data_IF_161128939063
#
_entry.id   IF_161128939063
#
_cell.length_a   1.000
_cell.length_b   1.000
_cell.length_c   1.000
_cell.angle_alpha   90.00
_cell.angle_beta   90.00
_cell.angle_gamma   90.00
#
_symmetry.space_group_name_H-M   'P 1'
#
loop_
_entity.id
_entity.type
_entity.pdbx_description
1 polymer ?
#
# COMPACT_ATOMS: atom_id res chain seq x y z
N UNK A 1 -22.18 6.64 -0.18
CA UNK A 1 -21.39 6.23 0.31
C UNK A 1 -20.80 5.02 -0.51
N UNK A 2 -19.65 4.83 -1.15
CA UNK A 2 -19.07 4.21 -1.78
C UNK A 2 -18.20 3.28 -0.94
N UNK A 3 -18.91 1.95 -0.30
CA UNK A 3 -18.60 0.94 0.02
C UNK A 3 -17.05 0.17 -0.70
N UNK A 4 -15.85 0.96 -0.56
CA UNK A 4 -14.43 0.03 -1.12
C UNK A 4 -14.70 -1.49 -0.89
N UNK A 5 -15.10 -1.67 -2.25
CA UNK A 5 -15.71 -3.78 -1.72
C UNK A 5 -13.73 -4.13 -2.19
N UNK A 6 -13.98 -5.09 -0.88
CA UNK A 6 -12.62 -5.60 -0.27
C UNK A 6 -12.64 -7.28 -0.96
N UNK A 7 -12.16 -7.78 -1.77
CA UNK A 7 -11.97 -9.46 -2.23
C UNK A 7 -10.90 -10.13 -1.46
N UNK A 8 -10.68 -11.34 -1.47
CA UNK A 8 -9.77 -12.10 -1.16
C UNK A 8 -9.15 -12.81 -2.13
N UNK A 9 -7.85 -12.65 -1.96
CA UNK A 9 -7.01 -12.90 -3.49
C UNK A 9 -6.04 -14.03 -2.71
N UNK A 10 -5.92 -15.63 -3.77
CA UNK A 10 -4.90 -16.22 -3.56
C UNK A 10 -3.48 -15.72 -3.98
N UNK A 11 -2.59 -15.39 -3.18
CA UNK A 11 -1.51 -15.43 -3.46
C UNK A 11 -0.03 -15.96 -3.11
N UNK A 12 1.04 -16.47 -3.97
CA UNK A 12 2.40 -16.75 -3.44
C UNK A 12 3.58 -15.98 -3.56
N UNK A 13 3.73 -16.00 -2.27
CA UNK A 13 5.37 -14.90 -1.91
C UNK A 13 5.98 -15.83 -1.59
N UNK A 14 7.58 -15.27 -1.31
CA UNK A 14 8.51 -15.61 -0.46
C UNK A 14 8.21 -15.44 0.81
N UNK A 15 8.20 -16.74 1.94
CA UNK A 15 8.37 -16.99 3.38
C UNK A 15 8.47 -15.14 3.57
N UNK A 16 9.97 -14.91 3.43
CA UNK A 16 10.72 -13.68 3.82
C UNK A 16 9.68 -12.59 3.60
N UNK A 17 8.84 -12.07 2.96
CA UNK A 17 7.88 -11.06 2.44
C UNK A 17 6.82 -11.69 3.27
N UNK A 18 6.38 -12.87 3.61
CA UNK A 18 4.84 -12.85 4.56
C UNK A 18 5.49 -12.62 5.86
N UNK A 19 6.28 -12.98 6.25
CA UNK A 19 6.89 -12.36 7.71
C UNK A 19 6.96 -10.79 7.81
N UNK A 20 7.67 -10.76 6.82
CA UNK A 20 8.01 -9.04 6.67
C UNK A 20 6.30 -8.54 7.01
N UNK A 21 5.40 -8.56 6.51
CA UNK A 21 4.01 -8.15 5.97
C UNK A 21 3.62 -8.17 7.33
N UNK A 22 3.80 -9.54 8.07
CA UNK A 22 3.27 -9.68 9.38
C UNK A 22 3.92 -8.70 10.79
N UNK A 23 5.18 -8.50 10.37
CA UNK A 23 6.07 -7.95 11.47
C UNK A 23 5.41 -6.29 11.34
N UNK A 24 5.57 -5.98 9.84
CA UNK A 24 5.27 -4.42 9.54
C UNK A 24 3.53 -4.37 9.97
N UNK A 25 2.40 -5.16 9.85
CA UNK A 25 1.18 -5.24 10.07
C UNK A 25 1.73 -5.06 11.73
N UNK A 26 1.94 -5.64 12.86
CA UNK A 26 2.40 -5.74 13.98
C UNK A 26 3.21 -4.29 14.30
N UNK A 27 3.89 -4.02 14.00
CA UNK A 27 5.01 -2.56 13.81
C UNK A 27 3.95 -1.77 13.95
N UNK A 28 3.35 -1.50 12.89
CA UNK A 28 2.35 -0.18 12.57
C UNK A 28 1.01 -0.21 13.37
N UNK A 29 0.42 -1.33 13.82
CA UNK A 29 -0.85 -1.55 14.60
C UNK A 29 -1.88 -1.69 13.37
N UNK A 30 -1.14 -2.22 12.14
CA UNK A 30 -2.13 -2.35 11.50
C UNK A 30 -3.14 -3.93 11.96
N UNK A 31 -4.53 -4.01 11.45
CA UNK A 31 -5.60 -5.32 11.27
C UNK A 31 -4.66 -6.37 11.16
N UNK A 32 -3.80 -6.64 10.04
CA UNK A 32 -3.49 -7.96 9.60
C UNK A 32 -2.79 -7.55 8.28
N UNK A 33 -1.58 -8.38 8.05
CA UNK A 33 -0.70 -8.73 7.05
C UNK A 33 -1.39 -7.91 5.49
N UNK A 34 -2.84 -8.52 5.35
CA UNK A 34 -3.94 -8.36 4.01
C UNK A 34 -3.90 -6.38 4.33
N UNK A 35 -3.43 -5.65 5.06
CA UNK A 35 -3.64 -4.06 5.16
C UNK A 35 -1.96 -4.12 4.59
N UNK A 36 -0.91 -4.43 5.50
CA UNK A 36 0.15 -4.19 5.13
C UNK A 36 0.69 -4.58 3.49
N UNK A 37 0.08 -5.56 2.67
CA UNK A 37 -0.26 -5.41 0.89
C UNK A 37 -1.17 -4.48 0.36
N UNK A 38 -1.88 -3.75 1.27
CA UNK A 38 -2.93 -2.80 0.74
C UNK A 38 -2.02 -1.45 0.44
N UNK A 39 -1.35 -1.16 1.45
CA UNK A 39 -0.12 0.07 1.56
C UNK A 39 0.94 -0.03 0.50
N UNK A 40 1.39 -1.92 0.50
CA UNK A 40 2.52 -1.40 -0.45
C UNK A 40 1.75 -1.56 -1.81
N UNK A 41 0.76 -1.88 -2.66
CA UNK A 41 0.33 -1.83 -3.47
C UNK A 41 -0.22 -0.51 -3.88
N UNK A 42 -0.58 0.24 -2.94
CA UNK A 42 -1.17 2.10 -3.02
C UNK A 42 0.02 2.69 -3.32
N UNK A 43 1.31 2.42 -2.45
CA UNK A 43 2.54 2.98 -2.80
C UNK A 43 3.08 2.90 -3.35
N UNK A 44 3.18 1.40 -4.71
CA UNK A 44 3.83 0.98 -6.01
C UNK A 44 2.69 2.15 -7.40
N UNK A 45 1.11 2.02 -7.23
CA UNK A 45 0.35 2.87 -7.31
C UNK A 45 0.86 4.30 -7.60
N UNK A 46 0.93 4.87 -6.54
CA UNK A 46 1.01 5.77 -6.42
C UNK A 46 2.62 6.61 -7.25
N UNK A 47 3.82 5.77 -7.33
CA UNK A 47 4.36 5.57 -8.03
C UNK A 47 5.61 5.90 -7.05
N UNK A 48 5.30 5.51 -5.73
CA UNK A 48 6.29 6.49 -4.61
C UNK A 48 7.33 4.97 -4.22
N UNK A 49 7.32 3.82 -5.32
CA UNK A 49 8.11 2.99 -5.24
C UNK A 49 8.35 2.39 -7.01
N UNK A 50 9.41 2.06 -7.08
CA UNK A 50 9.32 1.54 -8.22
C UNK A 50 9.57 0.19 -8.35
N UNK A 51 8.52 -0.18 -9.25
CA UNK A 51 8.52 -1.41 -9.93
C UNK A 51 9.28 -1.79 -11.14
N UNK A 52 10.00 -2.71 -11.54
CA UNK A 52 10.70 -2.79 -12.51
C UNK A 52 9.69 -3.26 -13.36
N UNK A 53 9.61 -2.84 -14.93
CA UNK A 53 9.38 -3.58 -16.10
C UNK A 53 8.85 -4.68 -15.85
N UNK A 54 9.70 -5.67 -15.83
CA UNK A 54 10.12 -7.05 -15.97
C UNK A 54 10.36 -7.68 -14.58
N UNK A 55 8.81 -8.39 -14.44
CA UNK A 55 8.60 -9.23 -13.10
C UNK A 55 9.50 -10.31 -12.87
N UNK A 56 10.28 -10.23 -11.77
CA UNK A 56 11.22 -11.30 -11.34
C UNK A 56 10.98 -12.51 -11.35
N UNK A 57 11.93 -13.58 -11.52
CA UNK A 57 11.54 -15.10 -11.06
C UNK A 57 12.09 -14.68 -9.06
N UNK A 58 10.74 -15.31 -8.70
CA UNK A 58 10.87 -15.52 -7.17
C UNK A 58 12.00 -16.35 -6.72
N UNK A 59 12.88 -16.27 -5.76
CA UNK A 59 13.35 -17.03 -5.45
C UNK A 59 13.66 -17.65 -4.08
N UNK A 60 13.62 -18.40 -3.84
CA UNK A 60 13.34 -19.06 -1.90
C UNK A 60 11.88 -19.89 -1.87
N UNK A 61 11.12 -20.15 -1.03
CA UNK A 61 10.02 -20.96 -0.88
C UNK A 61 9.26 -19.91 -0.84
N UNK A 62 8.48 -20.45 -1.45
CA UNK A 62 6.88 -19.77 -1.91
C UNK A 62 5.62 -19.86 -1.07
N UNK A 63 5.01 -19.71 -0.02
CA UNK A 63 4.08 -19.63 0.65
C UNK A 63 2.86 -19.43 -0.18
N UNK A 64 1.50 -19.95 -0.01
CA UNK A 64 0.77 -19.75 -0.73
C UNK A 64 -0.90 -19.13 0.55
N UNK A 65 -0.85 -17.90 0.25
CA UNK A 65 -1.77 -17.02 1.51
C UNK A 65 -3.08 -16.45 0.59
N UNK A 66 -4.28 -16.46 1.62
CA UNK A 66 -5.19 -15.12 1.11
C UNK A 66 -4.92 -14.02 1.70
N UNK A 67 -4.77 -13.15 0.90
CA UNK A 67 -4.80 -11.83 1.20
C UNK A 67 -5.96 -10.56 0.89
N UNK A 68 -6.69 -9.92 1.78
CA UNK A 68 -7.64 -8.92 1.28
C UNK A 68 -7.07 -8.09 0.92
N UNK A 69 -7.75 -7.53 -0.67
CA UNK A 69 -7.23 -6.12 -1.38
C UNK A 69 -8.65 -5.76 -1.65
N UNK A 70 -8.40 -4.33 -2.16
CA UNK A 70 -10.15 -3.28 -2.69
C UNK A 70 -9.87 -3.63 -4.35
N UNK A 71 -11.05 -3.69 -4.34
CA UNK A 71 -11.25 -3.86 -5.84
C UNK A 71 -10.59 -3.11 -6.31
N UNK A 72 -10.17 -1.61 -6.57
CA UNK A 72 -9.63 -0.58 -7.41
C UNK A 72 -7.90 -1.41 -7.17
N UNK A 73 -7.90 -1.89 -6.03
CA UNK A 73 -6.41 -2.42 -6.65
C UNK A 73 -6.24 -3.59 -7.27
N UNK A 74 -6.99 -4.71 -7.41
CA UNK A 74 -6.91 -5.65 -8.06
C UNK A 74 -7.33 -5.33 -9.43
N UNK A 75 -8.48 -4.26 -9.90
CA UNK A 75 -8.44 -4.07 -11.20
C UNK A 75 -6.69 -3.11 -11.38
N UNK A 76 -6.42 -2.23 -10.68
CA UNK A 76 -4.84 -1.72 -11.16
C UNK A 76 -3.97 -2.76 -11.52
N UNK A 77 -3.74 -3.37 -10.52
CA UNK A 77 -2.51 -4.67 -10.45
C UNK A 77 -2.93 -5.69 -11.95
N UNK A 78 -4.50 -5.87 -12.39
CA UNK A 78 -4.93 -6.50 -13.01
C UNK A 78 -4.20 -6.12 -14.76
N UNK A 79 -4.46 -4.54 -14.61
CA UNK A 79 -4.54 -3.69 -15.58
C UNK A 79 -2.47 -3.34 -15.71
N UNK A 80 -1.83 -3.87 -14.50
CA UNK A 80 -0.51 -3.86 -15.03
C UNK A 80 0.04 -4.95 -15.45
N UNK A 81 -0.73 -6.45 -15.48
CA UNK A 81 -0.13 -7.94 -15.61
C UNK A 81 -0.94 -8.03 -16.99
N UNK A 82 -1.80 -7.34 -17.03
CA UNK A 82 -2.63 -7.62 -18.43
C UNK A 82 -3.41 -8.60 -18.59
N UNK A 83 -3.52 -9.58 -17.52
CA UNK A 83 -4.24 -10.62 -17.13
C UNK A 83 -4.83 -11.30 -16.00
N UNK A 84 -5.82 -11.85 -15.74
CA UNK A 84 -6.32 -12.50 -14.45
C UNK A 84 -5.12 -13.44 -13.75
N UNK A 85 -4.19 -14.13 -14.52
CA UNK A 85 -3.51 -15.06 -14.29
C UNK A 85 -3.28 -15.23 -12.31
N UNK A 86 -3.08 -15.91 -11.86
CA UNK A 86 -2.95 -16.08 -10.72
C UNK A 86 -1.50 -15.74 -10.16
N UNK A 87 -0.38 -16.12 -11.32
CA UNK A 87 1.22 -16.54 -10.89
C UNK A 87 1.55 -14.83 -11.50
N UNK A 88 1.10 -14.27 -12.29
CA UNK A 88 1.14 -13.23 -12.80
C UNK A 88 0.89 -11.93 -11.81
N UNK A 89 -0.32 -12.27 -11.57
CA UNK A 89 -0.78 -11.24 -10.03
C UNK A 89 0.27 -11.81 -8.66
N UNK A 90 0.56 -12.78 -8.51
CA UNK A 90 1.49 -13.35 -7.06
C UNK A 90 3.06 -12.81 -7.57
N UNK A 91 3.14 -12.80 -8.36
CA UNK A 91 4.71 -12.14 -9.06
C UNK A 91 4.96 -10.68 -9.23
N UNK A 92 4.20 -9.97 -9.43
CA UNK A 92 3.93 -8.65 -9.11
C UNK A 92 3.50 -8.16 -7.91
N UNK A 93 3.14 -8.74 -7.50
CA UNK A 93 2.51 -8.54 -5.90
C UNK A 93 3.93 -8.47 -5.14
N UNK A 94 4.62 -9.87 -5.52
CA UNK A 94 6.28 -9.81 -4.56
C UNK A 94 6.78 -8.84 -4.96
N UNK A 95 6.69 -8.22 -6.10
CA UNK A 95 7.81 -7.37 -6.63
C UNK A 95 7.66 -5.87 -6.00
N UNK A 96 6.17 -5.84 -6.07
CA UNK A 96 6.08 -4.54 -5.07
C UNK A 96 6.34 -4.51 -3.58
N UNK A 97 5.96 -5.78 -2.73
CA UNK A 97 6.60 -5.99 -1.46
C UNK A 97 7.75 -5.85 -1.59
N UNK A 98 9.19 -6.56 -1.94
CA UNK A 98 10.12 -6.62 -2.37
C UNK A 98 10.89 -5.17 -2.82
N UNK A 99 9.69 -4.28 -3.68
CA UNK A 99 10.27 -2.99 -3.29
C UNK A 99 9.88 -1.88 -2.47
N UNK A 100 8.77 -2.38 -1.78
CA UNK A 100 8.46 -1.76 -0.23
C UNK A 100 9.13 -2.20 0.79
N UNK A 101 9.94 -3.26 0.97
CA UNK A 101 10.87 -3.81 1.79
C UNK A 101 12.54 -2.86 1.73
N UNK A 102 12.53 -2.56 0.04
CA UNK A 102 13.92 -1.64 -0.13
C UNK A 102 13.55 -0.20 0.10
N UNK A 103 12.43 0.41 0.65
CA UNK A 103 11.67 1.85 0.34
C UNK A 103 11.99 1.71 2.06
N UNK A 104 11.88 3.21 2.43
CA UNK A 104 11.54 3.46 3.92
C UNK A 104 10.47 3.48 4.16
N UNK A 105 10.17 2.91 5.14
CA UNK A 105 9.39 2.59 6.09
C UNK A 105 7.88 3.61 6.47
N UNK A 106 8.42 4.71 6.22
CA UNK A 106 6.92 5.82 6.75
C UNK A 106 7.28 6.05 4.87
N UNK A 107 7.62 5.72 3.75
CA UNK A 107 7.04 5.97 2.66
C UNK A 107 5.87 5.33 2.49
N UNK A 108 5.88 3.71 2.88
CA UNK A 108 5.59 2.70 2.59
C UNK A 108 3.99 2.83 3.90
N UNK A 109 4.20 2.87 5.12
CA UNK A 109 3.30 2.74 6.16
C UNK A 109 2.91 3.97 6.62
N UNK A 110 3.66 5.28 6.52
CA UNK A 110 3.81 6.09 7.16
C UNK A 110 2.89 7.44 6.40
N UNK A 111 2.52 7.04 4.91
CA UNK A 111 1.36 7.48 4.61
C UNK A 111 -0.09 7.34 5.59
N UNK A 112 -0.47 7.59 6.79
CA UNK A 112 -1.79 8.07 7.23
C UNK A 112 -2.28 8.45 6.20
N UNK A 113 -3.18 7.74 5.82
CA UNK A 113 -4.23 8.24 4.55
C UNK A 113 -5.56 8.35 6.20
N UNK A 114 -4.98 9.81 6.58
CA UNK A 114 -6.68 9.87 7.37
C UNK A 114 -7.82 9.86 5.94
N UNK A 115 -8.64 8.79 6.44
CA UNK A 115 -10.16 9.25 5.88
C UNK A 115 -11.09 10.42 6.66
N UNK A 116 -10.72 10.66 7.94
CA UNK A 116 -10.88 11.74 8.48
C UNK A 116 -10.59 13.22 7.54
N UNK A 117 -11.31 14.15 8.02
CA UNK A 117 -11.01 15.72 7.12
C UNK A 117 -9.57 15.98 7.77
N UNK A 118 -8.43 16.65 7.08
CA UNK A 118 -7.49 17.17 7.54
C UNK A 118 -7.86 17.97 9.25
N UNK A 119 -8.97 18.73 9.25
CA UNK A 119 -9.59 18.55 10.26
C UNK A 119 -9.65 18.15 11.23
N UNK A 120 -9.81 16.63 11.64
CA UNK A 120 -10.08 15.43 12.10
C UNK A 120 -9.17 14.20 12.73
N UNK A 121 -7.86 14.97 11.71
CA UNK A 121 -6.91 13.39 12.12
C UNK A 121 -5.70 14.18 12.81
N UNK A 122 -5.64 13.91 13.71
CA UNK A 122 -4.35 13.82 15.22
C UNK A 122 -3.03 14.52 14.06
N UNK A 123 -2.74 13.40 13.82
CA UNK A 123 -1.39 13.07 12.92
C UNK A 123 -1.39 14.64 11.84
N UNK A 124 -2.22 14.70 11.39
CA UNK A 124 -2.26 15.70 10.02
C UNK A 124 -2.43 17.05 10.59
N UNK A 125 -2.92 17.10 11.77
CA UNK A 125 -2.77 17.94 13.33
C UNK A 125 -1.48 18.72 13.27
N UNK A 126 -0.49 17.67 14.04
CA UNK A 126 1.00 17.41 14.55
C UNK A 126 1.70 18.05 13.15
N UNK A 127 1.36 17.43 11.76
CA UNK A 127 1.71 18.14 10.30
C UNK A 127 1.86 19.35 10.07
N UNK A 128 0.46 19.77 10.17
CA UNK A 128 0.22 21.70 10.12
C UNK A 128 0.72 22.20 10.87
N UNK A 129 0.54 21.89 12.47
CA UNK A 129 1.26 22.66 13.52
C UNK A 129 2.69 22.66 13.20
N UNK A 130 3.69 21.81 12.50
CA UNK A 130 4.58 21.55 12.53
C UNK A 130 5.63 22.85 11.41
N UNK A 131 4.37 22.82 10.55
CA UNK A 131 4.80 24.05 9.04
C UNK A 131 4.55 25.12 9.41
N UNK A 132 2.99 24.79 9.99
CA UNK A 132 2.90 26.59 10.76
C UNK A 132 4.09 27.43 11.51
N UNK A 133 4.89 26.71 12.51
CA UNK A 133 5.62 27.09 13.13
C UNK A 133 6.79 27.27 12.40
N UNK A 134 7.40 26.74 11.48
CA UNK A 134 8.39 26.66 10.27
C UNK A 134 8.14 28.19 9.56
N UNK A 135 7.16 27.93 8.86
CA UNK A 135 6.77 29.37 8.21
C UNK A 135 5.85 30.41 8.05
N UNK A 136 5.15 30.26 9.03
CA UNK A 136 3.57 31.08 9.38
C UNK A 136 2.66 30.27 9.08
N UNK A 137 1.52 31.12 9.02
CA UNK A 137 0.14 30.91 8.63
C UNK A 137 0.10 29.68 7.55
N UNK A 138 -0.24 29.11 7.64
CA UNK A 138 -0.66 27.82 6.42
C UNK A 138 -2.25 27.58 5.86
N UNK A 139 -2.37 27.45 4.62
CA UNK A 139 -3.27 27.20 3.68
C UNK A 139 -3.61 25.88 3.63
N UNK A 140 -4.06 24.92 4.42
CA UNK A 140 -4.65 23.75 4.19
C UNK A 140 -5.23 23.93 3.09
N UNK A 141 -4.84 23.60 1.83
CA UNK A 141 -5.71 23.33 0.80
C UNK A 141 -6.54 21.54 0.58
N UNK A 142 -7.31 21.52 0.96
CA UNK A 142 -8.43 20.29 1.19
C UNK A 142 -8.92 20.12 -0.39
N UNK A 143 -7.84 19.67 -1.45
CA UNK A 143 -8.40 19.32 -2.68
C UNK A 143 -8.32 17.73 -2.66
N UNK A 144 -9.49 17.49 -1.94
CA UNK A 144 -10.52 16.26 -2.29
C UNK A 144 -10.10 15.88 -3.99
N UNK A 145 -9.70 14.88 -3.88
CA UNK A 145 -9.22 14.04 -5.13
C UNK A 145 -10.92 14.13 -5.77
N UNK A 146 -12.09 14.33 -6.12
CA UNK A 146 -12.73 14.40 -6.66
C UNK A 146 -13.05 13.81 -8.22
N UNK A 147 -12.27 12.33 -7.50
CA UNK A 147 -12.34 11.64 -9.41
C UNK A 147 -13.52 12.17 -10.49
N UNK A 148 -13.19 12.82 -11.57
CA UNK A 148 -13.78 12.58 -12.50
C UNK A 148 -12.99 11.07 -13.75
#
# INVERSE_FOLDING_TARGET
MSRNKKRSIDLSLPAEQVIWLENMAAAHSLPDSSKAVRCCVNCAALGAVKIGSDFGVQKGELIERSFVLAEEQIIWAKGKVGSDDKNAMSTLVADIVKASMAADEQTVFGVVRCKLKVAECEGAKDAVDQIEKKYGAVQVKEDIWQGK
#
